data_IF_828581792161
#
_entry.id   IF_828581792161
#
_cell.length_a   1.000
_cell.length_b   1.000
_cell.length_c   1.000
_cell.angle_alpha   90.00
_cell.angle_beta   90.00
_cell.angle_gamma   90.00
#
_symmetry.space_group_name_H-M   'P 1'
#
loop_
_entity.id
_entity.type
_entity.pdbx_description
1 polymer ?
#
# COMPACT_ATOMS: atom_id res chain seq x y z
N UNK A 1 1.96 -17.15 -13.48
CA UNK A 1 0.55 -17.51 -14.35
C UNK A 1 -0.35 -15.48 -14.15
N UNK A 2 -0.22 -15.51 -12.81
CA UNK A 2 -1.14 -14.82 -11.99
C UNK A 2 -0.68 -12.76 -12.79
N UNK A 3 0.69 -12.49 -13.33
CA UNK A 3 0.74 -11.31 -14.05
C UNK A 3 0.48 -10.84 -15.25
N UNK A 4 0.18 -12.22 -15.63
CA UNK A 4 -0.18 -12.18 -17.79
C UNK A 4 -1.43 -11.87 -17.59
N UNK A 5 -2.43 -11.75 -16.85
CA UNK A 5 -3.84 -11.13 -16.68
C UNK A 5 -4.14 -10.19 -16.49
N UNK A 6 -3.07 -9.10 -15.94
CA UNK A 6 -2.66 -7.70 -15.42
C UNK A 6 -2.65 -7.05 -17.18
N UNK A 7 -2.47 -7.08 -18.40
CA UNK A 7 -1.80 -6.70 -19.15
C UNK A 7 -2.98 -6.33 -20.19
N UNK A 8 -4.18 -6.25 -19.98
CA UNK A 8 -5.11 -6.09 -21.20
C UNK A 8 -5.29 -6.41 -22.40
N UNK A 9 -5.76 -7.41 -22.82
CA UNK A 9 -6.40 -7.28 -24.15
C UNK A 9 -7.87 -7.45 -23.75
N UNK A 10 -8.75 -6.82 -24.80
CA UNK A 10 -10.24 -6.80 -24.53
C UNK A 10 -10.70 -8.11 -25.25
N UNK A 11 -10.80 -9.35 -24.31
CA UNK A 11 -11.31 -10.44 -24.29
C UNK A 11 -12.32 -10.61 -23.28
N UNK A 12 -13.82 -10.78 -23.48
CA UNK A 12 -14.64 -10.78 -23.24
C UNK A 12 -14.58 -11.92 -21.60
N UNK A 13 -13.52 -12.92 -22.30
CA UNK A 13 -13.08 -13.92 -20.98
C UNK A 13 -12.38 -13.04 -19.65
N UNK A 14 -11.77 -11.94 -20.18
CA UNK A 14 -10.72 -11.19 -18.99
C UNK A 14 -11.64 -10.49 -18.38
N UNK A 15 -12.48 -9.91 -18.75
CA UNK A 15 -13.24 -9.39 -18.24
C UNK A 15 -14.39 -10.01 -17.16
N UNK A 16 -15.20 -11.29 -17.20
CA UNK A 16 -15.54 -12.59 -16.49
C UNK A 16 -14.78 -13.17 -15.69
N UNK A 17 -13.56 -13.27 -16.02
CA UNK A 17 -12.41 -13.84 -14.70
C UNK A 17 -12.26 -12.83 -13.81
N UNK A 18 -11.87 -11.26 -14.19
CA UNK A 18 -11.58 -10.30 -13.44
C UNK A 18 -13.07 -10.48 -12.20
N UNK A 19 -14.17 -10.58 -12.50
CA UNK A 19 -15.22 -10.07 -11.96
C UNK A 19 -15.33 -11.54 -11.35
N UNK A 20 -15.41 -12.63 -11.57
CA UNK A 20 -14.59 -14.12 -10.94
C UNK A 20 -13.73 -13.71 -9.77
N UNK A 21 -12.52 -13.18 -10.18
CA UNK A 21 -11.35 -12.63 -9.53
C UNK A 21 -12.06 -11.77 -7.80
N UNK A 22 -12.63 -10.69 -8.59
CA UNK A 22 -13.07 -10.06 -7.71
C UNK A 22 -14.18 -10.68 -6.50
N UNK A 23 -14.86 -11.13 -6.78
CA UNK A 23 -16.00 -12.14 -6.01
C UNK A 23 -15.29 -13.12 -5.19
N UNK A 24 -14.44 -13.94 -5.59
CA UNK A 24 -13.48 -14.49 -4.82
C UNK A 24 -12.92 -14.19 -3.65
N UNK A 25 -11.77 -12.91 -3.99
CA UNK A 25 -11.39 -12.20 -2.95
C UNK A 25 -12.21 -11.59 -1.62
N UNK A 26 -13.58 -10.93 -2.52
CA UNK A 26 -14.30 -10.56 -1.63
C UNK A 26 -14.46 -11.82 -0.41
N UNK A 27 -15.23 -13.21 -0.94
CA UNK A 27 -15.86 -13.83 -0.02
C UNK A 27 -14.34 -14.46 0.95
N UNK A 28 -12.95 -14.14 0.44
CA UNK A 28 -11.82 -14.69 1.37
C UNK A 28 -11.18 -13.95 2.13
N UNK A 29 -11.45 -12.41 1.64
CA UNK A 29 -11.74 -11.30 2.82
C UNK A 29 -12.19 -11.16 3.43
N UNK A 30 -13.74 -11.55 3.43
CA UNK A 30 -14.43 -11.69 4.63
C UNK A 30 -14.57 -12.55 5.82
N UNK A 31 -14.03 -13.64 5.51
CA UNK A 31 -13.35 -15.02 6.37
C UNK A 31 -12.02 -14.96 6.62
N UNK A 32 -10.94 -14.33 5.90
CA UNK A 32 -9.91 -14.23 6.95
C UNK A 32 -9.76 -12.37 6.68
N UNK A 33 -10.39 -11.99 7.96
CA UNK A 33 -9.90 -10.22 8.11
C UNK A 33 -8.58 -9.80 8.51
N UNK A 34 -7.78 -11.10 9.31
CA UNK A 34 -6.71 -10.40 9.73
C UNK A 34 -5.37 -10.69 8.99
N UNK A 35 -5.76 -11.65 7.48
CA UNK A 35 -4.49 -11.56 6.83
C UNK A 35 -3.76 -10.26 5.65
N UNK A 36 -2.91 -9.87 6.13
CA UNK A 36 -2.11 -8.41 4.98
C UNK A 36 -1.65 -9.06 3.80
N UNK A 37 -1.93 -10.01 3.26
CA UNK A 37 -1.42 -10.80 1.86
C UNK A 37 -2.64 -10.81 1.23
N UNK A 38 -3.69 -11.44 1.98
CA UNK A 38 -5.01 -11.40 1.21
C UNK A 38 -5.55 -9.78 0.75
N UNK A 39 -5.58 -8.80 1.66
CA UNK A 39 -5.77 -7.87 2.04
C UNK A 39 -4.90 -7.23 0.75
N UNK A 40 -3.58 -7.39 0.82
CA UNK A 40 -2.77 -7.12 -0.52
C UNK A 40 -3.33 -7.29 -1.86
N UNK A 41 -3.48 -8.74 -2.52
CA UNK A 41 -4.57 -9.43 -3.50
C UNK A 41 -5.23 -8.60 -3.85
N UNK A 42 -6.18 -8.56 -2.84
CA UNK A 42 -7.75 -7.51 -2.95
C UNK A 42 -6.88 -6.12 -3.76
N UNK A 43 -6.42 -5.53 -2.66
CA UNK A 43 -6.08 -4.11 -3.19
C UNK A 43 -6.06 -4.16 -4.62
N UNK A 44 -4.72 -4.72 -4.49
CA UNK A 44 -4.21 -4.94 -6.07
C UNK A 44 -5.00 -5.36 -7.43
N UNK A 45 -6.02 -5.80 -6.75
CA UNK A 45 -7.49 -5.80 -8.10
C UNK A 45 -7.83 -5.03 -7.99
N UNK A 46 -8.33 -3.90 -6.86
CA UNK A 46 -8.98 -2.71 -7.31
C UNK A 46 -7.83 -1.77 -7.98
N UNK A 47 -6.81 -1.59 -7.47
CA UNK A 47 -6.25 -0.94 -7.90
C UNK A 47 -5.52 -0.60 -9.45
N UNK A 48 -5.46 -2.15 -10.20
CA UNK A 48 -5.23 -2.57 -11.44
C UNK A 48 -6.58 -1.97 -12.33
N UNK A 49 -7.40 -1.64 -11.90
CA UNK A 49 -8.89 -0.89 -12.46
C UNK A 49 -8.64 0.70 -12.93
N UNK A 50 -8.85 0.90 -14.31
CA UNK A 50 -8.87 2.07 -15.03
C UNK A 50 -10.08 3.01 -13.88
N UNK A 51 -10.63 2.88 -13.33
CA UNK A 51 -11.89 3.69 -12.68
C UNK A 51 -11.54 4.47 -11.80
N UNK A 52 -10.92 5.36 -11.04
CA UNK A 52 -10.50 5.90 -9.90
C UNK A 52 -11.63 5.13 -8.39
N UNK A 53 -12.45 5.54 -8.69
CA UNK A 53 -13.38 4.65 -7.68
C UNK A 53 -12.94 3.27 -6.97
N UNK A 54 -13.12 2.40 -7.95
CA UNK A 54 -12.02 1.33 -8.07
C UNK A 54 -10.24 1.60 -6.61
N UNK A 55 -10.14 2.03 -7.55
CA UNK A 55 -8.48 2.81 -7.14
C UNK A 55 -8.42 3.47 -5.86
N UNK A 56 -9.82 3.99 -5.50
CA UNK A 56 -10.04 4.23 -4.55
C UNK A 56 -9.76 3.29 -3.36
N UNK A 57 -11.06 2.57 -3.52
CA UNK A 57 -10.99 1.39 -2.66
C UNK A 57 -10.01 0.14 -2.08
N UNK A 58 -9.19 0.45 -3.56
CA UNK A 58 -7.55 -0.55 -3.37
C UNK A 58 -6.70 0.09 -2.48
N UNK A 59 -6.88 1.59 -2.52
CA UNK A 59 -5.84 2.79 -1.21
C UNK A 59 -6.60 2.21 0.28
N UNK A 60 -7.88 1.64 0.00
CA UNK A 60 -9.05 1.71 1.87
C UNK A 60 -7.89 -0.26 2.01
N UNK A 61 -7.99 -1.02 1.23
CA UNK A 61 -7.14 -2.06 1.37
C UNK A 61 -6.24 -2.33 1.55
N UNK A 62 -5.29 -1.44 0.76
CA UNK A 62 -3.92 -1.43 0.99
C UNK A 62 -3.31 -0.53 2.57
N UNK A 63 -4.47 0.04 3.15
CA UNK A 63 -4.34 0.33 4.17
C UNK A 63 -4.76 -0.01 5.38
N UNK A 64 -5.88 -1.48 5.08
CA UNK A 64 -5.92 -2.46 5.88
C UNK A 64 -4.71 -3.72 5.92
N UNK A 65 -4.68 -3.69 4.83
CA UNK A 65 -3.27 -4.72 4.80
C UNK A 65 -1.82 -4.29 5.99
N UNK A 66 -1.60 -2.99 5.47
CA UNK A 66 -1.01 -2.55 6.17
C UNK A 66 -0.73 -2.39 7.74
N UNK A 67 -2.41 -2.67 8.35
CA UNK A 67 -2.78 -2.36 9.79
C UNK A 67 -2.33 -4.05 9.71
N UNK A 68 -3.05 -4.36 9.38
CA UNK A 68 -3.48 -6.27 9.84
C UNK A 68 -1.39 -6.56 9.27
N UNK A 69 -1.26 -6.27 9.02
CA UNK A 69 0.85 -6.62 9.38
C UNK A 69 1.61 -6.47 10.31
N UNK A 70 1.14 -5.18 11.02
CA UNK A 70 1.12 -4.19 12.17
C UNK A 70 0.74 -5.46 12.98
N UNK A 71 -0.71 -6.23 13.21
CA UNK A 71 -1.26 -6.54 14.33
C UNK A 71 -0.74 -8.13 14.64
N UNK A 72 0.16 -8.92 13.39
CA UNK A 72 0.99 -9.69 13.89
C UNK A 72 1.48 -9.46 15.02
N UNK A 73 1.28 -10.89 15.87
CA UNK A 73 2.21 -10.85 17.50
C UNK A 73 3.73 -10.92 17.01
N UNK A 74 4.47 -9.81 17.70
CA UNK A 74 5.79 -9.84 17.57
C UNK A 74 6.52 -9.44 15.95
N UNK A 75 5.68 -8.90 14.88
CA UNK A 75 5.89 -8.32 13.66
C UNK A 75 7.15 -7.64 13.71
N UNK A 76 7.39 -6.57 14.33
CA UNK A 76 8.47 -5.57 14.90
C UNK A 76 9.58 -6.43 15.68
N UNK A 77 9.51 -7.60 16.10
CA UNK A 77 10.81 -8.40 16.54
C UNK A 77 11.05 -9.17 15.87
N UNK A 78 10.71 -9.72 14.28
CA UNK A 78 11.23 -10.53 13.46
C UNK A 78 11.49 -9.86 12.01
N UNK A 79 12.49 -10.02 11.48
CA UNK A 79 12.56 -9.07 10.31
C UNK A 79 11.79 -9.59 9.26
N UNK A 80 11.20 -10.03 8.88
CA UNK A 80 10.42 -10.70 7.98
C UNK A 80 9.01 -10.09 7.84
N UNK A 81 8.32 -9.94 9.64
CA UNK A 81 7.59 -9.30 9.82
C UNK A 81 7.36 -7.64 9.87
N UNK A 82 8.75 -7.33 9.79
CA UNK A 82 9.15 -5.61 9.71
C UNK A 82 9.03 -5.48 8.17
N UNK A 83 9.88 -5.96 7.59
CA UNK A 83 10.18 -6.24 5.99
C UNK A 83 8.90 -6.17 5.44
N UNK A 84 7.83 -7.07 6.25
CA UNK A 84 6.42 -6.77 5.12
C UNK A 84 5.61 -5.73 5.69
N UNK A 85 5.64 -5.33 6.60
CA UNK A 85 5.11 -4.46 7.23
C UNK A 85 5.46 -3.09 6.57
N UNK A 86 6.93 -2.84 6.40
CA UNK A 86 7.62 -1.79 5.53
C UNK A 86 7.21 -1.59 4.00
N UNK A 87 7.28 -2.94 3.47
CA UNK A 87 6.87 -3.37 1.96
C UNK A 87 5.54 -2.75 1.85
N UNK A 88 4.46 -2.87 2.81
CA UNK A 88 2.93 -2.70 2.83
C UNK A 88 2.40 -0.82 2.74
N UNK A 89 3.48 -0.58 3.96
CA UNK A 89 3.84 0.93 3.74
C UNK A 89 4.17 1.57 2.73
N UNK A 90 5.27 1.44 1.68
CA UNK A 90 5.86 1.80 0.91
C UNK A 90 4.98 1.51 -0.38
N UNK A 91 3.90 0.58 -0.40
CA UNK A 91 3.09 0.25 -1.39
C UNK A 91 2.03 1.43 -1.70
N UNK A 92 1.52 1.67 0.37
CA UNK A 92 0.18 2.49 0.57
C UNK A 92 0.60 4.18 0.26
N UNK A 93 1.76 4.81 0.31
CA UNK A 93 2.40 5.61 0.20
C UNK A 93 2.23 5.92 -1.20
N UNK A 94 3.12 5.06 -2.01
CA UNK A 94 2.85 5.41 -3.46
C UNK A 94 1.34 5.39 -3.91
N UNK A 95 0.82 4.49 -3.46
CA UNK A 95 -0.91 4.56 -4.11
C UNK A 95 -0.98 6.31 -3.42
N UNK A 96 -1.47 6.57 -2.27
CA UNK A 96 -1.43 7.99 -1.88
C UNK A 96 -1.05 8.92 -2.98
N UNK A 97 -0.02 8.59 -3.25
CA UNK A 97 0.79 9.76 -3.96
C UNK A 97 0.57 9.65 -5.67
N UNK A 98 -0.14 8.61 -6.38
CA UNK A 98 -0.69 8.38 -7.07
C UNK A 98 -2.18 8.98 -7.42
N UNK A 99 -2.96 8.97 -6.24
CA UNK A 99 -4.16 8.91 -6.41
C UNK A 99 -4.25 10.92 -5.63
N UNK A 100 -3.42 11.16 -5.15
CA UNK A 100 -3.01 12.94 -5.01
C UNK A 100 -3.01 13.56 -6.38
N UNK A 101 -2.41 13.23 -7.36
CA UNK A 101 -2.51 13.77 -8.62
C UNK A 101 -3.72 13.82 -8.91
N UNK A 102 -4.60 12.75 -8.96
CA UNK A 102 -5.54 12.99 -10.31
C UNK A 102 -6.89 13.06 -9.27
N UNK A 103 -6.85 13.16 -8.34
CA UNK A 103 -7.76 13.96 -7.03
C UNK A 103 -8.23 14.65 -7.49
N UNK A 104 -9.70 15.40 -7.68
CA UNK A 104 -10.44 16.76 -7.28
C UNK A 104 -10.15 17.25 -6.12
N UNK A 105 -10.71 16.34 -4.79
CA UNK A 105 -10.49 16.80 -3.48
C UNK A 105 -8.89 16.72 -3.17
N UNK A 106 -7.95 18.39 -3.18
CA UNK A 106 -7.14 18.99 -2.38
C UNK A 106 -7.21 18.32 -1.05
N UNK A 107 -7.71 18.37 0.02
CA UNK A 107 -8.62 17.79 1.00
C UNK A 107 -7.85 16.25 1.34
N UNK A 108 -9.25 15.55 0.72
CA UNK A 108 -8.81 13.88 0.67
C UNK A 108 -7.27 13.84 0.83
N UNK A 109 -6.64 14.28 -0.71
CA UNK A 109 -5.07 14.09 -0.63
C UNK A 109 -4.27 14.53 0.33
N UNK A 110 -4.49 15.65 0.98
CA UNK A 110 -3.99 16.02 2.26
C UNK A 110 -3.97 14.84 3.16
N UNK A 111 -4.89 14.64 3.47
CA UNK A 111 -5.43 13.75 4.52
C UNK A 111 -4.70 12.59 4.42
N UNK A 112 -4.75 12.12 3.01
CA UNK A 112 -4.28 10.44 2.40
C UNK A 112 -2.76 10.10 2.86
N UNK A 113 -2.06 11.18 2.61
CA UNK A 113 -0.53 11.44 2.36
C UNK A 113 -0.53 12.15 3.68
N UNK A 114 -0.96 12.58 4.53
CA UNK A 114 -0.47 13.15 5.93
C UNK A 114 -0.70 11.39 6.68
N UNK A 115 -1.68 10.70 6.35
CA UNK A 115 -1.60 9.28 7.24
C UNK A 115 -0.76 8.51 6.43
N UNK A 116 -0.32 8.41 5.08
CA UNK A 116 0.96 7.94 4.98
C UNK A 116 2.10 8.13 5.36
N UNK A 117 2.16 9.09 5.10
CA UNK A 117 3.61 10.07 6.03
C UNK A 117 3.81 9.54 7.71
N UNK A 118 2.96 9.65 8.48
CA UNK A 118 3.27 9.15 9.72
C UNK A 118 2.92 7.55 9.67
N UNK A 119 2.83 6.91 9.26
CA UNK A 119 2.67 5.06 8.73
C UNK A 119 4.23 5.27 8.61
N UNK A 120 4.33 6.01 7.67
CA UNK A 120 5.69 5.60 7.33
C UNK A 120 7.33 5.85 8.03
N UNK A 121 6.88 6.73 8.70
CA UNK A 121 7.77 7.41 9.51
C UNK A 121 7.74 6.64 10.80
N UNK A 122 6.60 5.70 11.53
CA UNK A 122 6.80 4.45 12.63
C UNK A 122 7.34 3.48 12.02
N UNK A 123 6.85 3.35 10.57
CA UNK A 123 7.88 1.87 10.23
C UNK A 123 9.44 2.29 10.20
N UNK A 124 10.59 3.82 9.47
CA UNK A 124 11.46 3.62 9.61
C UNK A 124 12.05 4.12 10.75
N UNK A 125 11.32 4.38 12.16
CA UNK A 125 11.71 4.31 13.01
C UNK A 125 12.12 2.63 13.56
N UNK A 126 11.66 1.59 13.31
CA UNK A 126 11.45 0.52 13.55
C UNK A 126 12.11 -0.23 12.84
N UNK A 127 12.44 0.31 11.44
CA UNK A 127 13.72 -0.52 10.69
C UNK A 127 15.01 0.11 11.62
N UNK A 128 15.22 1.59 11.87
CA UNK A 128 16.56 1.65 12.33
C UNK A 128 16.96 1.06 13.32
N UNK A 129 15.85 0.93 14.54
CA UNK A 129 15.92 0.29 15.97
C UNK A 129 15.65 -1.31 15.72
N UNK A 130 15.73 -1.87 14.74
CA UNK A 130 15.64 -3.46 14.54
C UNK A 130 17.16 -4.01 14.80
N UNK A 131 17.76 -4.81 15.85
CA UNK A 131 18.54 -5.58 15.76
C UNK A 131 19.95 -4.66 16.34
N UNK A 132 20.93 -5.53 16.28
CA UNK A 132 22.41 -4.20 16.82
C UNK A 132 23.14 -4.48 15.48
N UNK A 133 23.51 -5.70 14.80
CA UNK A 133 23.97 -5.25 13.59
C UNK A 133 22.57 -4.77 12.59
N UNK A 134 23.25 -3.56 11.57
CA UNK A 134 22.86 -3.02 10.70
C UNK A 134 23.01 -3.71 9.15
N UNK A 135 22.51 -4.61 8.45
CA UNK A 135 22.42 -5.54 7.37
C UNK A 135 22.24 -4.66 6.22
N UNK A 136 22.91 -4.87 5.21
CA UNK A 136 22.82 -4.14 3.87
C UNK A 136 21.11 -4.12 3.29
N UNK A 137 20.58 -5.71 3.92
CA UNK A 137 19.22 -5.41 3.03
C UNK A 137 18.42 -4.44 4.19
N UNK A 138 18.45 -4.33 5.69
CA UNK A 138 18.32 -3.18 6.41
C UNK A 138 18.52 -1.81 5.72
N UNK A 139 20.23 -1.29 5.55
CA UNK A 139 20.32 -0.39 4.88
C UNK A 139 19.53 0.20 3.30
N UNK A 140 19.57 -1.13 2.80
CA UNK A 140 18.31 -0.89 1.74
C UNK A 140 17.45 -0.49 1.82
N UNK A 141 16.60 -1.12 2.62
CA UNK A 141 14.96 -1.08 3.08
C UNK A 141 14.90 0.56 3.56
N UNK A 142 15.82 0.96 4.86
CA UNK A 142 15.75 2.67 5.29
C UNK A 142 16.01 3.29 4.20
N UNK A 143 16.61 3.48 2.97
CA UNK A 143 16.85 4.13 2.10
C UNK A 143 15.82 4.54 1.08
N UNK A 144 15.14 3.34 0.75
CA UNK A 144 13.70 3.27 0.61
C UNK A 144 12.67 4.04 0.75
N UNK A 145 12.28 3.86 2.06
CA UNK A 145 11.66 4.83 3.12
C UNK A 145 11.67 6.06 3.57
N UNK A 146 12.72 6.51 3.42
CA UNK A 146 13.63 7.43 3.48
C UNK A 146 13.40 8.43 2.30
N UNK A 147 13.40 7.55 1.20
CA UNK A 147 12.86 8.63 -0.16
C UNK A 147 11.57 9.06 -0.52
N UNK A 148 11.02 7.71 -0.88
CA UNK A 148 9.47 7.84 0.10
C UNK A 148 8.79 9.03 0.97
N UNK A 149 9.39 9.00 1.96
CA UNK A 149 9.32 10.09 2.71
C UNK A 149 9.68 11.60 2.74
N UNK A 150 10.32 11.77 1.84
CA UNK A 150 10.96 13.11 0.90
C UNK A 150 9.89 13.17 0.24
N UNK A 151 9.78 12.34 -0.96
CA UNK A 151 8.58 12.23 -2.28
C UNK A 151 7.27 13.05 -1.16
N UNK A 152 6.83 11.88 -0.13
CA UNK A 152 5.50 12.51 0.31
C UNK A 152 5.26 13.95 1.10
N UNK A 153 6.81 14.17 1.44
CA UNK A 153 6.75 15.42 1.96
C UNK A 153 6.55 16.61 0.90
N UNK A 154 7.36 16.40 -0.14
CA UNK A 154 7.00 17.14 -1.70
C UNK A 154 5.80 17.59 -1.25
N UNK A 155 5.08 16.44 -2.30
CA UNK A 155 3.67 16.28 -2.49
C UNK A 155 2.39 16.98 -1.58
N UNK A 156 2.95 17.24 -0.74
CA UNK A 156 1.86 17.57 0.86
C UNK A 156 2.43 19.03 0.77
N UNK A 157 3.57 19.79 0.77
CA UNK A 157 3.94 21.21 0.41
C UNK A 157 3.23 21.44 -0.58
N UNK A 158 3.37 21.22 -1.81
CA UNK A 158 2.30 21.50 -2.92
C UNK A 158 1.02 21.75 -3.06
N UNK A 159 0.59 20.66 -2.40
CA UNK A 159 -1.03 20.88 -2.05
C UNK A 159 -1.53 21.58 -1.38
N UNK A 160 -0.65 22.12 -0.30
CA UNK A 160 -0.62 23.37 0.82
C UNK A 160 -0.49 24.85 0.50
N UNK A 161 0.74 24.62 -1.46
CA UNK A 161 0.67 26.27 -1.51
C UNK A 161 -0.67 26.06 -2.30
N UNK A 162 -1.33 25.21 -2.84
CA UNK A 162 -1.67 25.55 -3.82
C UNK A 162 -3.52 25.85 -3.27
N UNK A 163 -3.58 25.83 -2.11
CA UNK A 163 -4.99 26.82 -1.32
C UNK A 163 -4.92 27.91 -0.46
#
# INVERSE_FOLDING_TARGET
>A
MVRAVLDGQEDRSAGRLRDSVGQLLGRVTSQVTGNSDVWELYADYHCSSSDTLDQEKGLLELQKAQRCARQVRGWDRQWTGLERAAHLTLKYCHKCRELSQVREDGSQSVQSLSSAKLALQGIITKTKGFGIVVTEEQEGLIAKLEDEQSHLQSSLAELQTTN
#
